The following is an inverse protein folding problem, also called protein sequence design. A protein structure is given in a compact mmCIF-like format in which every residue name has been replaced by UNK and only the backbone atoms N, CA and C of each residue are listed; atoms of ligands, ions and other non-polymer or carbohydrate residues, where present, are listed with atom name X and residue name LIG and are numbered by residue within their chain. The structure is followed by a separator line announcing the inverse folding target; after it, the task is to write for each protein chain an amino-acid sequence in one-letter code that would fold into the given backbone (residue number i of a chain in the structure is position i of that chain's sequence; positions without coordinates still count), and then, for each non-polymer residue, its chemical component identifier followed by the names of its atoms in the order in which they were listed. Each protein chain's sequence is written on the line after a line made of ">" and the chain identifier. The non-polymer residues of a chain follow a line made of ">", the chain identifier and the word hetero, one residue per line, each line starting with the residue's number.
data_IF_497982624006
#
_entry.id   IF_497982624006
#
_cell.length_a   1.000
_cell.length_b   1.000
_cell.length_c   1.000
_cell.angle_alpha   90.00
_cell.angle_beta   90.00
_cell.angle_gamma   90.00
#
_symmetry.space_group_name_H-M   'P 1'
#
loop_
_entity.id
_entity.type
_entity.pdbx_description
1 polymer ?
#
# COMPACT_ATOMS: atom_id res chain seq x y z
N UNK A 1 -12.99 10.96 1.90
CA UNK A 1 -11.42 10.60 1.99
C UNK A 1 -10.99 9.79 3.04
N UNK A 2 -10.44 8.23 3.19
CA UNK A 2 -10.02 7.44 3.86
C UNK A 2 -8.45 7.95 4.06
N UNK A 3 -7.76 7.77 5.21
CA UNK A 3 -6.70 7.84 5.93
C UNK A 3 -6.32 6.13 6.64
N UNK A 4 -5.01 6.05 6.13
CA UNK A 4 -4.45 4.53 6.70
C UNK A 4 -3.26 5.35 6.87
N UNK A 5 -2.90 5.07 8.53
CA UNK A 5 -1.74 6.35 9.30
C UNK A 5 -1.28 4.79 9.81
N UNK A 6 0.17 4.69 9.39
CA UNK A 6 0.82 4.20 10.40
C UNK A 6 1.16 4.57 11.84
N UNK A 7 0.75 3.73 12.40
CA UNK A 7 1.31 3.40 14.13
C UNK A 7 -0.06 4.71 14.94
N UNK A 8 -1.04 4.78 14.02
CA UNK A 8 -2.44 5.75 14.42
C UNK A 8 -2.64 5.35 15.63
N UNK A 9 -3.03 4.17 15.59
CA UNK A 9 -3.94 3.69 16.86
C UNK A 9 -3.03 3.75 18.11
N UNK A 10 -1.65 3.80 18.79
CA UNK A 10 -0.83 3.40 19.31
C UNK A 10 -0.70 4.43 20.49
N UNK A 11 -0.90 5.51 19.73
CA UNK A 11 -0.10 6.58 21.17
C UNK A 11 -1.35 7.56 21.72
N UNK A 12 -2.88 7.67 20.69
CA UNK A 12 -3.89 8.22 21.53
C UNK A 12 -4.82 7.28 20.37
N UNK A 13 -5.77 6.78 21.33
CA UNK A 13 -7.00 5.97 21.83
C UNK A 13 -8.34 7.12 21.29
N UNK A 14 -7.94 8.28 21.28
CA UNK A 14 -8.92 9.57 20.91
C UNK A 14 -8.81 10.09 19.37
N UNK A 15 -7.58 9.11 18.94
CA UNK A 15 -7.51 10.11 17.09
C UNK A 15 -8.37 9.22 16.66
N UNK A 16 -8.92 7.96 16.36
CA UNK A 16 -10.20 7.41 15.53
C UNK A 16 -11.29 7.80 15.80
N UNK A 17 -11.72 8.37 16.87
CA UNK A 17 -12.84 8.46 17.26
C UNK A 17 -12.83 10.35 16.64
N UNK A 18 -11.97 10.98 16.84
CA UNK A 18 -11.44 12.92 16.34
C UNK A 18 -11.54 12.52 14.75
N UNK A 19 -10.63 11.62 14.70
CA UNK A 19 -11.04 11.35 12.78
C UNK A 19 -12.41 11.01 12.12
N UNK A 20 -13.31 9.99 12.62
CA UNK A 20 -14.77 10.02 12.54
C UNK A 20 -15.99 11.51 12.91
N UNK A 21 -15.54 12.11 13.87
CA UNK A 21 -16.16 13.20 14.17
C UNK A 21 -16.08 14.40 12.79
N UNK A 22 -14.58 14.27 12.25
CA UNK A 22 -14.60 14.87 11.43
C UNK A 22 -14.53 14.49 10.16
N UNK A 23 -15.18 13.45 9.63
CA UNK A 23 -15.69 12.84 8.24
C UNK A 23 -14.83 11.93 7.65
N UNK A 24 -13.64 11.38 8.64
CA UNK A 24 -12.54 11.06 8.07
C UNK A 24 -12.77 9.60 8.18
N UNK A 25 -12.78 8.40 7.32
CA UNK A 25 -12.89 6.71 7.65
C UNK A 25 -11.45 6.13 7.93
N UNK A 26 -11.40 5.67 8.88
CA UNK A 26 -9.48 5.18 9.39
C UNK A 26 -9.65 3.65 9.03
N UNK A 27 -7.78 3.43 8.97
CA UNK A 27 -7.56 2.39 8.50
C UNK A 27 -6.58 2.11 8.58
N UNK A 28 -5.42 0.58 8.74
CA UNK A 28 -4.24 0.45 9.35
C UNK A 28 -3.61 -0.45 8.05
N UNK A 29 -2.02 -0.65 8.06
CA UNK A 29 -1.55 -0.57 7.10
C UNK A 29 -1.59 -2.37 6.61
N UNK A 30 -1.20 -3.26 5.72
CA UNK A 30 -1.56 -4.97 5.48
C UNK A 30 -1.01 -5.45 6.78
N UNK A 31 0.01 -5.05 7.65
CA UNK A 31 0.73 -5.50 8.52
C UNK A 31 0.11 -5.38 9.94
N UNK A 32 -0.96 -4.25 9.96
CA UNK A 32 -1.39 -3.72 11.26
C UNK A 32 -2.86 -4.34 11.45
N UNK A 33 -3.15 -5.65 11.26
CA UNK A 33 -4.38 -5.90 11.13
C UNK A 33 -5.65 -5.19 12.49
N UNK A 34 -7.14 -5.79 11.87
CA UNK A 34 -7.67 -5.49 12.83
C UNK A 34 -7.94 -4.09 13.92
N UNK A 35 -7.26 -3.13 13.29
CA UNK A 35 -7.95 -1.66 13.83
C UNK A 35 -6.46 -1.44 14.97
N UNK A 36 -4.99 -2.31 15.05
CA UNK A 36 -3.60 -2.55 15.84
C UNK A 36 -2.77 -2.04 15.25
N UNK A 37 -2.24 -1.06 16.09
CA UNK A 37 -0.65 -0.65 15.53
C UNK A 37 0.24 -2.09 16.13
N UNK A 38 1.29 -2.51 15.20
CA UNK A 38 2.33 -3.36 15.22
C UNK A 38 3.10 -2.84 16.22
N UNK A 39 3.38 -1.24 16.56
CA UNK A 39 4.09 -0.82 17.60
C UNK A 39 3.62 -1.27 19.26
N UNK A 40 2.34 -1.16 19.30
CA UNK A 40 1.58 -1.32 20.58
C UNK A 40 1.89 -2.99 21.00
N UNK A 41 1.96 -3.83 20.25
CA UNK A 41 2.87 -5.36 20.43
C UNK A 41 4.29 -5.30 20.77
N UNK A 42 5.04 -4.42 19.82
CA UNK A 42 6.63 -4.59 20.26
C UNK A 42 6.63 -4.05 21.38
N UNK A 43 5.92 -2.65 21.82
CA UNK A 43 6.06 -2.21 23.06
C UNK A 43 6.51 -3.04 24.34
N UNK A 44 4.98 -3.97 24.21
CA UNK A 44 4.74 -5.25 25.05
C UNK A 44 4.40 -6.23 24.91
N UNK A 45 5.90 -6.89 24.26
CA UNK A 45 6.18 -7.81 23.66
C UNK A 45 6.47 -8.78 24.62
N UNK A 46 7.40 -8.76 25.89
CA UNK A 46 7.60 -9.29 27.02
C UNK A 46 6.07 -9.94 27.47
N UNK A 47 5.23 -9.07 27.56
CA UNK A 47 3.63 -9.97 27.95
C UNK A 47 2.74 -10.32 26.77
N UNK A 48 3.21 -10.08 25.88
CA UNK A 48 1.73 -10.76 24.70
C UNK A 48 2.77 -11.91 23.90
N UNK A 49 4.26 -11.64 23.98
CA UNK A 49 4.95 -13.03 23.55
C UNK A 49 5.02 -13.47 21.93
N UNK A 50 5.28 -14.12 21.30
CA UNK A 50 5.69 -14.00 20.04
C UNK A 50 4.43 -13.91 18.62
N UNK A 51 4.71 -13.05 18.17
CA UNK A 51 3.94 -12.56 16.98
C UNK A 51 3.77 -14.04 15.78
N UNK A 52 3.21 -15.01 16.32
CA UNK A 52 2.71 -15.92 15.84
C UNK A 52 1.67 -16.95 16.33
N UNK A 53 0.99 -16.98 15.18
CA UNK A 53 -0.52 -17.11 15.09
C UNK A 53 -0.81 -18.79 15.33
N UNK A 54 0.04 -19.67 15.15
CA UNK A 54 0.35 -20.82 15.31
C UNK A 54 0.13 -21.87 16.87
N UNK A 55 1.08 -20.70 17.26
CA UNK A 55 1.79 -21.03 18.99
C UNK A 55 1.18 -19.83 19.68
N UNK A 56 0.78 -18.68 19.09
CA UNK A 56 0.47 -17.49 20.66
C UNK A 56 -1.63 -17.68 20.30
N UNK A 57 -2.40 -18.34 19.39
CA UNK A 57 -3.11 -17.64 19.00
C UNK A 57 -4.07 -16.95 20.11
N UNK A 58 -4.22 -17.37 21.64
CA UNK A 58 -5.25 -16.83 22.00
C UNK A 58 -4.91 -15.24 22.41
N UNK A 59 -3.47 -15.00 23.03
CA UNK A 59 -3.35 -13.71 23.01
C UNK A 59 -3.54 -12.77 21.73
N UNK A 60 -3.18 -13.24 20.47
CA UNK A 60 -3.35 -12.22 19.70
C UNK A 60 -5.42 -12.12 19.14
N UNK A 61 -5.70 -13.03 19.62
CA UNK A 61 -7.01 -12.93 19.04
C UNK A 61 -7.76 -11.68 20.19
N UNK A 62 -7.45 -11.94 21.70
CA UNK A 62 -7.76 -11.13 22.62
C UNK A 62 -7.12 -9.26 21.79
N UNK A 63 -5.90 -9.68 21.44
CA UNK A 63 -5.22 -8.53 20.66
C UNK A 63 -6.32 -8.13 19.84
N UNK A 64 -6.61 -8.77 18.62
CA UNK A 64 -7.60 -8.29 17.67
C UNK A 64 -9.03 -7.81 18.29
N UNK A 65 -9.51 -8.58 19.02
CA UNK A 65 -10.92 -7.97 19.70
C UNK A 65 -10.59 -6.69 20.53
N UNK A 66 -9.53 -6.37 21.19
CA UNK A 66 -9.42 -5.19 21.40
C UNK A 66 -9.68 -3.94 20.37
N UNK A 67 -8.72 -4.26 19.56
CA UNK A 67 -8.88 -3.40 18.52
C UNK A 67 -10.08 -2.71 17.69
N UNK A 68 -10.97 -3.83 17.41
CA UNK A 68 -12.07 -3.98 17.20
C UNK A 68 -12.92 -3.28 17.81
N UNK A 69 -12.85 -4.10 19.23
CA UNK A 69 -13.44 -2.76 20.31
C UNK A 69 -13.13 -1.31 20.25
N UNK A 70 -12.05 -0.89 19.94
CA UNK A 70 -11.64 0.66 19.71
C UNK A 70 -12.68 1.59 18.82
N UNK A 71 -13.16 0.81 17.71
CA UNK A 71 -13.63 0.92 16.47
C UNK A 71 -15.00 0.50 16.25
N UNK A 72 -15.75 0.16 17.31
CA UNK A 72 -16.61 -0.72 17.28
C UNK A 72 -17.66 0.00 16.74
N UNK A 73 -17.89 1.54 17.06
CA UNK A 73 -18.68 2.72 16.90
C UNK A 73 -18.28 4.12 15.84
N UNK A 74 -17.24 3.83 15.27
CA UNK A 74 -16.74 4.63 14.12
C UNK A 74 -16.62 4.15 13.00
N UNK A 75 -16.79 4.79 11.88
CA UNK A 75 -16.54 3.97 10.13
C UNK A 75 -15.03 4.15 10.20
N UNK A 76 -14.96 2.78 9.99
CA UNK A 76 -13.52 2.26 9.86
C UNK A 76 -13.62 1.37 8.40
N UNK A 77 -12.52 1.48 8.18
CA UNK A 77 -11.84 0.26 7.22
C UNK A 77 -10.73 -0.98 7.46
N UNK A 78 -11.30 -2.01 8.05
CA UNK A 78 -10.66 -2.50 8.79
C UNK A 78 -9.75 -3.88 7.52
N UNK A 79 -8.42 -3.61 8.42
CA UNK A 79 -7.72 -4.40 7.41
C UNK A 79 -7.48 -5.91 8.54
N UNK A 80 -7.54 -6.92 7.43
CA UNK A 80 -7.70 -8.40 7.43
C UNK A 80 -6.78 -9.07 7.25
N UNK A 81 -6.14 -10.14 7.73
CA UNK A 81 -5.05 -11.22 7.55
C UNK A 81 -3.44 -10.89 8.38
N UNK A 82 -2.88 -11.50 8.27
CA UNK A 82 -1.36 -11.36 8.92
C UNK A 82 -0.39 -11.31 8.29
N UNK A 83 0.94 -10.67 8.76
CA UNK A 83 2.37 -11.14 8.21
C UNK A 83 2.56 -11.79 9.27
N UNK A 84 4.00 -11.80 8.82
CA UNK A 84 4.96 -11.73 10.04
C UNK A 84 5.26 -10.61 10.99
N UNK A 85 6.44 -10.94 12.30
CA UNK A 85 6.65 -9.30 13.16
C UNK A 85 7.00 -8.65 12.24
N UNK A 86 6.55 -7.12 12.19
CA UNK A 86 7.33 -6.19 11.72
C UNK A 86 7.13 -6.72 9.95
N UNK A 87 6.26 -6.74 10.12
CA UNK A 87 6.19 -6.63 8.52
C UNK A 87 7.15 -8.03 7.48
N UNK A 88 7.74 -8.81 8.49
CA UNK A 88 8.72 -9.90 8.47
C UNK A 88 7.69 -10.81 7.51
N UNK A 89 8.42 -11.70 6.26
CA UNK A 89 7.23 -12.68 5.59
C UNK A 89 6.80 -13.96 6.51
N UNK A 90 5.29 -14.49 6.76
CA UNK A 90 4.89 -15.32 6.93
C UNK A 90 5.55 -16.63 7.07
N UNK A 91 6.21 -17.05 8.52
CA UNK A 91 6.77 -18.32 8.51
C UNK A 91 8.56 -18.00 8.30
N UNK A 92 9.21 -16.85 8.42
CA UNK A 92 10.82 -16.08 8.55
C UNK A 92 10.95 -15.93 7.43
N UNK A 93 11.97 -15.53 7.47
CA UNK A 93 13.30 -14.62 6.00
C UNK A 93 13.01 -15.68 4.93
N UNK A 94 12.99 -15.17 3.86
CA UNK A 94 13.17 -15.78 2.48
C UNK A 94 14.84 -16.66 2.23
N UNK A 95 14.70 -17.49 1.92
CA UNK A 95 15.93 -18.71 1.96
C UNK A 95 16.67 -19.20 3.36
N UNK A 96 16.24 -19.60 4.42
CA UNK A 96 15.90 -20.11 5.14
C UNK A 96 14.86 -21.81 4.99
N UNK A 97 16.16 -22.80 4.05
CA UNK A 97 16.07 -24.06 3.71
C UNK A 97 15.07 -24.35 2.90
N UNK A 98 15.09 -25.32 2.39
CA UNK A 98 14.24 -26.50 1.51
C UNK A 98 13.45 -27.13 1.11
N UNK A 99 12.63 -26.31 2.06
CA UNK A 99 11.03 -26.89 2.53
C UNK A 99 10.28 -25.91 2.15
N UNK A 100 9.97 -25.73 0.79
CA UNK A 100 9.39 -24.34 0.47
C UNK A 100 8.27 -24.87 -0.49
N UNK A 101 7.50 -26.07 -0.41
CA UNK A 101 6.41 -26.32 -1.09
C UNK A 101 5.19 -26.91 0.05
N UNK A 102 5.86 -27.63 1.58
CA UNK A 102 4.84 -27.77 2.61
C UNK A 102 5.33 -26.70 3.40
N UNK A 103 5.63 -25.52 3.41
CA UNK A 103 5.63 -24.65 4.10
C UNK A 103 4.29 -23.18 3.19
N UNK A 104 4.32 -23.22 1.99
CA UNK A 104 3.23 -22.57 1.95
C UNK A 104 1.86 -23.21 1.94
N UNK A 105 1.48 -24.07 1.43
CA UNK A 105 0.24 -24.51 2.24
C UNK A 105 0.01 -24.92 3.64
N UNK A 106 0.81 -25.01 4.15
CA UNK A 106 1.08 -24.77 5.76
C UNK A 106 0.35 -23.13 6.00
N UNK A 107 1.59 -22.33 5.52
CA UNK A 107 1.16 -20.65 5.74
C UNK A 107 -0.23 -20.32 5.15
N UNK A 108 -1.08 -20.96 4.25
CA UNK A 108 -2.36 -20.91 3.19
C UNK A 108 -3.48 -20.89 4.91
N UNK A 109 -3.17 -22.25 5.19
CA UNK A 109 -3.89 -22.84 5.80
C UNK A 109 -3.92 -22.50 7.45
N UNK A 110 -3.04 -21.73 7.75
CA UNK A 110 -3.06 -20.82 9.08
C UNK A 110 -3.55 -19.46 8.43
N UNK A 111 -3.16 -19.03 7.18
CA UNK A 111 -4.01 -17.40 7.09
C UNK A 111 -5.57 -17.47 6.81
N UNK A 112 -5.92 -18.74 6.18
CA UNK A 112 -7.01 -18.97 6.31
C UNK A 112 -8.19 -18.63 8.03
N UNK A 113 -7.08 -19.42 8.70
CA UNK A 113 -7.58 -20.01 10.00
C UNK A 113 -7.90 -17.95 10.83
N UNK A 114 -6.50 -17.62 10.17
CA UNK A 114 -6.91 -16.36 11.10
C UNK A 114 -7.60 -15.22 10.58
N UNK A 115 -8.05 -15.11 9.20
CA UNK A 115 -8.75 -14.45 8.48
C UNK A 115 -10.48 -14.87 9.10
N UNK A 116 -10.44 -16.23 9.39
CA UNK A 116 -11.70 -17.03 9.79
C UNK A 116 -12.20 -16.58 11.28
N UNK A 117 -11.14 -16.73 11.79
CA UNK A 117 -11.24 -15.74 13.54
C UNK A 117 -11.25 -14.55 13.59
N UNK A 118 -11.10 -13.77 12.86
CA UNK A 118 -11.17 -12.07 12.59
C UNK A 118 -11.93 -11.59 12.27
N UNK A 119 -12.63 -12.62 11.54
CA UNK A 119 -14.36 -12.06 10.80
C UNK A 119 -15.13 -12.46 11.92
N UNK A 120 -14.87 -13.61 12.97
CA UNK A 120 -15.63 -13.65 14.10
C UNK A 120 -15.71 -12.89 15.14
N UNK A 121 -14.32 -12.31 15.16
CA UNK A 121 -14.16 -11.16 16.28
C UNK A 121 -14.99 -10.29 15.70
N UNK A 122 -14.62 -9.53 14.41
CA UNK A 122 -15.88 -8.33 14.04
C UNK A 122 -17.39 -8.83 14.72
N UNK A 123 -17.76 -10.05 13.79
CA UNK A 123 -19.53 -10.34 14.76
C UNK A 123 -19.61 -10.37 15.67
N UNK A 124 -18.64 -11.03 16.71
CA UNK A 124 -18.67 -11.15 18.02
C UNK A 124 -18.71 -10.02 18.71
N UNK A 125 -17.78 -8.92 18.57
CA UNK A 125 -17.78 -7.46 18.83
C UNK A 125 -18.79 -6.48 18.22
N UNK A 126 -19.02 -6.08 17.23
CA UNK A 126 -19.93 -5.29 16.71
C UNK A 126 -21.36 -5.90 16.55
N UNK A 127 -21.70 -6.90 16.79
CA UNK A 127 -23.19 -7.78 17.15
C UNK A 127 -23.95 -7.66 15.75
N UNK A 128 -22.95 -7.74 14.52
CA UNK A 128 -23.47 -7.64 13.19
C UNK A 128 -22.46 -8.59 12.55
N UNK A 129 -23.39 -9.06 11.53
CA UNK A 129 -22.26 -10.08 10.37
C UNK A 129 -21.48 -9.09 9.55
N UNK A 130 -20.41 -9.80 9.68
CA UNK A 130 -18.66 -9.16 9.38
C UNK A 130 -18.47 -8.59 7.93
N UNK A 131 -19.66 -9.64 7.05
CA UNK A 131 -19.70 -8.33 5.46
C UNK A 131 -20.45 -7.40 5.31
N UNK A 132 -20.78 -6.91 6.58
CA UNK A 132 -21.68 -5.21 6.72
C UNK A 132 -20.74 -4.39 7.14
N UNK A 133 -19.07 -4.37 7.56
CA UNK A 133 -18.03 -3.99 7.96
C UNK A 133 -17.29 -3.79 6.82
N UNK A 134 -16.88 -2.76 6.02
CA UNK A 134 -15.84 -2.59 4.63
C UNK A 134 -14.68 -3.54 5.77
N UNK A 135 -13.98 -4.49 5.03
CA UNK A 135 -12.51 -5.22 4.93
C UNK A 135 -11.89 -5.19 4.27
N UNK A 136 -10.39 -5.24 4.43
CA UNK A 136 -9.71 -5.58 3.17
C UNK A 136 -8.69 -6.29 3.67
N UNK A 137 -8.13 -6.72 2.68
CA UNK A 137 -6.97 -8.32 2.30
C UNK A 137 -6.43 -7.49 1.42
N UNK A 138 -4.49 -7.44 1.75
CA UNK A 138 -3.70 -7.01 0.76
C UNK A 138 -2.90 -8.16 0.46
N UNK A 139 -2.84 -8.64 -1.00
CA UNK A 139 -2.21 -8.96 -1.25
C UNK A 139 -0.14 -8.67 -2.04
N UNK A 140 0.07 -8.26 -0.54
CA UNK A 140 1.21 -8.22 -0.67
C UNK A 140 2.65 -9.46 -0.87
N UNK A 141 3.83 -9.38 -1.26
CA UNK A 141 4.42 -9.81 -1.20
C UNK A 141 4.63 -11.18 -1.63
N UNK A 142 4.66 -12.43 -0.28
CA UNK A 142 4.73 -13.61 -0.24
C UNK A 142 2.66 -13.87 -0.34
N UNK A 143 2.00 -12.89 0.16
CA UNK A 143 0.51 -13.03 0.18
C UNK A 143 0.23 -13.06 -1.38
N UNK A 144 0.45 -12.10 -2.24
CA UNK A 144 0.60 -12.50 -3.61
C UNK A 144 0.76 -13.74 -4.41
N UNK A 145 1.93 -14.33 -3.67
CA UNK A 145 2.20 -15.89 -4.74
C UNK A 145 0.97 -17.06 -3.61
N UNK A 146 0.77 -16.79 -2.42
CA UNK A 146 -0.38 -17.57 -1.67
C UNK A 146 -1.61 -16.93 -2.93
N UNK A 147 -2.14 -16.15 -2.79
CA UNK A 147 -3.54 -15.70 -3.79
C UNK A 147 -3.10 -16.47 -5.12
N UNK A 148 -1.73 -16.44 -5.82
CA UNK A 148 -1.38 -16.85 -7.49
C UNK A 148 -1.81 -18.73 -7.06
N UNK A 149 -1.81 -19.57 -6.27
CA UNK A 149 -1.34 -20.50 -5.76
C UNK A 149 -2.85 -21.16 -5.38
N UNK A 150 -3.53 -20.31 -5.24
CA UNK A 150 -5.01 -20.68 -4.88
C UNK A 150 -5.80 -20.19 -3.39
N UNK A 151 -4.75 -19.48 -2.72
CA UNK A 151 -5.96 -19.22 -1.18
C UNK A 151 -6.70 -17.95 -1.56
N UNK A 152 -7.95 -18.28 -1.15
CA UNK A 152 -9.08 -17.26 -1.38
C UNK A 152 -9.80 -17.02 -0.21
N UNK A 153 -10.15 -15.80 0.01
CA UNK A 153 -10.89 -15.04 1.22
C UNK A 153 -12.20 -14.48 0.43
N UNK A 154 -13.32 -14.58 1.59
CA UNK A 154 -14.56 -14.36 0.97
C UNK A 154 -15.09 -12.95 0.39
N UNK A 155 -16.19 -13.45 -0.52
CA UNK A 155 -16.56 -12.49 -1.81
C UNK A 155 -16.64 -11.02 -1.37
N UNK A 156 -17.24 -10.56 0.24
CA UNK A 156 -17.27 -9.18 -0.09
C UNK A 156 -15.94 -8.54 0.67
N UNK A 157 -14.74 -9.14 0.80
CA UNK A 157 -13.46 -8.35 1.23
C UNK A 157 -12.64 -7.93 -0.10
N UNK A 158 -12.68 -6.71 0.27
CA UNK A 158 -11.60 -5.69 -0.89
C UNK A 158 -10.52 -6.42 -1.30
N UNK A 159 -10.01 -6.33 -2.40
CA UNK A 159 -8.88 -7.29 -2.84
C UNK A 159 -7.99 -6.13 -3.19
N UNK A 160 -6.92 -5.60 -1.92
CA UNK A 160 -5.83 -4.98 -2.30
C UNK A 160 -4.68 -5.43 -2.68
N UNK A 161 -4.40 -5.18 -4.49
CA UNK A 161 -2.85 -5.34 -5.24
C UNK A 161 -2.01 -4.38 -4.25
N UNK A 162 -1.11 -4.40 -4.77
CA UNK A 162 0.30 -3.75 -4.57
C UNK A 162 0.80 -3.65 -6.14
N UNK A 163 1.42 -2.58 -5.74
CA UNK A 163 2.76 -2.60 -7.15
C UNK A 163 3.92 -2.81 -6.56
N UNK A 164 5.69 -2.58 -7.46
CA UNK A 164 6.21 -3.77 -7.18
C UNK A 164 7.21 -2.58 -6.31
N UNK A 165 6.77 -1.51 -5.85
CA UNK A 165 7.16 -0.36 -4.43
C UNK A 165 7.79 0.41 -5.33
N UNK A 166 8.21 0.21 -6.55
CA UNK A 166 8.65 1.48 -7.49
C UNK A 166 7.58 2.10 -8.22
N UNK A 167 5.87 2.04 -8.57
CA UNK A 167 4.98 2.40 -8.85
C UNK A 167 4.88 1.75 -10.37
N UNK A 168 5.28 0.14 -10.41
CA UNK A 168 4.90 -0.45 -11.53
C UNK A 168 4.06 -1.79 -11.25
N UNK A 169 2.51 -1.63 -11.59
CA UNK A 169 1.28 -2.42 -10.97
C UNK A 169 1.88 -4.06 -11.64
N UNK A 170 2.02 -4.56 -10.73
CA UNK A 170 2.64 -6.17 -10.53
C UNK A 170 1.72 -7.21 -11.46
N UNK A 171 0.35 -6.83 -10.86
CA UNK A 171 -0.99 -7.86 -11.03
C UNK A 171 -2.22 -6.92 -11.11
N UNK A 172 -3.07 -7.61 -12.09
CA UNK A 172 -4.22 -6.88 -12.22
C UNK A 172 -5.30 -8.33 -12.44
N UNK A 173 -6.82 -8.20 -11.56
CA UNK A 173 -7.81 -8.84 -11.96
C UNK A 173 -8.00 -9.57 -13.33
N UNK A 174 -8.53 -11.23 -13.63
CA UNK A 174 -9.09 -11.45 -14.77
C UNK A 174 -10.28 -11.26 -14.39
N UNK A 175 -10.97 -11.80 -16.16
CA UNK A 175 -12.85 -11.27 -16.34
C UNK A 175 -13.48 -12.39 -15.12
N UNK A 176 -12.61 -12.91 -14.86
CA UNK A 176 -13.58 -14.00 -13.57
C UNK A 176 -13.47 -13.24 -12.52
N UNK A 177 -11.98 -12.79 -11.74
CA UNK A 177 -11.73 -12.41 -10.55
C UNK A 177 -12.24 -11.04 -10.26
N UNK A 178 -12.71 -10.17 -11.74
CA UNK A 178 -13.79 -8.95 -11.35
C UNK A 178 -14.78 -8.98 -11.00
N UNK A 179 -15.58 -10.57 -10.90
CA UNK A 179 -16.55 -10.44 -10.91
C UNK A 179 -17.32 -10.07 -9.00
N UNK A 180 -16.44 -10.26 -8.37
CA UNK A 180 -16.38 -10.66 -6.51
C UNK A 180 -17.30 -9.35 -6.03
N UNK A 181 -18.01 -9.19 -5.51
CA UNK A 181 -18.86 -8.41 -4.76
C UNK A 181 -17.72 -7.22 -4.32
N UNK A 182 -16.68 -7.78 -3.50
CA UNK A 182 -15.73 -7.04 -2.92
C UNK A 182 -14.83 -5.91 -3.15
N UNK A 183 -14.90 -6.28 -4.84
CA UNK A 183 -14.13 -5.49 -5.82
C UNK A 183 -12.48 -5.31 -5.21
N UNK A 184 -11.95 -4.81 -6.04
CA UNK A 184 -10.91 -4.87 -5.80
C UNK A 184 -10.12 -2.98 -5.49
N UNK A 185 -8.76 -3.27 -5.02
CA UNK A 185 -7.95 -1.78 -4.82
C UNK A 185 -6.48 -2.00 -5.24
N UNK A 186 -5.95 -0.94 -5.60
CA UNK A 186 -4.77 -0.60 -5.66
C UNK A 186 -4.04 -0.18 -4.15
N UNK A 187 -3.02 -0.41 -3.81
CA UNK A 187 -1.76 -0.15 -2.87
C UNK A 187 -0.47 0.28 -4.17
N UNK A 188 -0.20 1.89 -4.32
CA UNK A 188 0.63 2.54 -4.93
C UNK A 188 1.43 3.47 -4.70
N UNK A 189 3.09 3.19 -4.37
CA UNK A 189 4.08 3.41 -4.24
C UNK A 189 4.92 4.70 -5.07
N UNK A 190 4.45 6.42 -4.52
CA UNK A 190 5.51 7.33 -5.19
C UNK A 190 6.52 7.75 -3.92
N UNK A 191 6.60 6.66 -2.99
CA UNK A 191 7.91 6.78 -2.32
C UNK A 191 7.80 5.38 -1.62
N UNK A 192 9.10 4.57 -0.99
CA UNK A 192 9.32 3.22 -1.01
C UNK A 192 10.55 3.30 0.54
N UNK A 193 9.84 3.11 1.98
CA UNK A 193 10.90 3.05 2.86
C UNK A 193 11.47 1.43 3.09
N UNK A 194 12.60 1.01 2.56
CA UNK A 194 13.03 0.06 2.96
C UNK A 194 14.61 -0.51 1.54
N UNK A 195 15.06 -1.72 2.19
CA UNK A 195 16.50 -2.18 1.72
C UNK A 195 16.20 -2.58 0.08
N UNK A 196 16.87 -2.31 -0.52
CA UNK A 196 18.82 -2.46 -0.02
C UNK A 196 18.90 -0.49 0.10
N UNK A 197 18.51 0.33 -0.41
CA UNK A 197 18.58 1.28 -0.12
C UNK A 197 18.19 2.62 0.69
N UNK A 198 18.64 2.99 1.79
CA UNK A 198 17.85 4.30 2.77
C UNK A 198 17.94 5.57 2.23
N UNK A 199 19.00 5.82 1.43
CA UNK A 199 18.88 7.32 0.52
C UNK A 199 16.95 7.49 -0.10
N UNK A 200 16.79 8.67 0.37
CA UNK A 200 15.19 8.82 -0.38
C UNK A 200 15.39 10.21 -1.20
N UNK A 201 15.68 10.28 -2.33
CA UNK A 201 15.11 11.51 -2.93
C UNK A 201 13.31 11.70 -3.09
N UNK A 202 13.17 12.98 -3.58
CA UNK A 202 12.10 14.01 -3.36
C UNK A 202 11.51 14.00 -4.84
N UNK A 203 10.18 13.58 -4.87
CA UNK A 203 9.27 13.76 -6.04
C UNK A 203 9.45 13.25 -7.19
N UNK A 204 10.48 11.66 -7.29
CA UNK A 204 11.04 11.24 -8.76
C UNK A 204 10.18 10.26 -9.04
N UNK A 205 8.86 10.40 -9.17
CA UNK A 205 7.85 9.84 -9.77
C UNK A 205 7.61 9.79 -11.13
N UNK A 206 8.07 9.53 -12.26
CA UNK A 206 7.80 9.62 -12.97
C UNK A 206 5.71 10.25 -13.96
N UNK A 207 5.64 11.26 -13.90
CA UNK A 207 4.34 11.44 -14.21
C UNK A 207 3.62 10.78 -15.09
N UNK A 208 3.96 10.88 -16.46
CA UNK A 208 3.95 9.79 -17.37
C UNK A 208 3.75 7.88 -17.05
N UNK A 209 4.91 7.66 -15.95
CA UNK A 209 4.69 6.38 -15.69
C UNK A 209 3.55 6.77 -14.67
N UNK A 210 3.32 7.17 -13.67
CA UNK A 210 2.00 7.03 -12.44
C UNK A 210 0.62 7.23 -13.46
N UNK A 211 0.75 7.98 -14.20
CA UNK A 211 -0.67 7.84 -14.97
C UNK A 211 -1.18 6.82 -15.78
N UNK A 212 0.69 6.43 -16.23
CA UNK A 212 -0.75 4.90 -16.93
C UNK A 212 -0.78 3.78 -16.56
N UNK A 213 0.30 3.68 -15.05
CA UNK A 213 -0.14 2.76 -14.53
C UNK A 213 -1.60 2.89 -13.29
N UNK A 214 -2.14 4.16 -13.15
CA UNK A 214 -2.72 4.38 -12.17
C UNK A 214 -4.43 4.14 -13.63
N UNK A 215 -4.01 4.67 -14.88
CA UNK A 215 -5.14 4.18 -15.95
C UNK A 215 -4.94 2.32 -16.42
N UNK A 216 -4.12 2.04 -16.52
CA UNK A 216 -4.42 0.44 -16.36
C UNK A 216 -5.18 -0.05 -15.64
N UNK A 217 -4.93 0.51 -13.99
CA UNK A 217 -5.54 -0.31 -12.93
C UNK A 217 -7.07 -0.13 -13.09
N UNK A 218 -7.24 1.23 -13.65
CA UNK A 218 -8.90 1.75 -13.54
C UNK A 218 -9.60 0.76 -14.58
N UNK A 219 -8.64 0.41 -16.00
CA UNK A 219 -9.09 0.05 -16.85
C UNK A 219 -9.49 -1.50 -16.49
N UNK A 220 -8.63 -2.25 -15.72
CA UNK A 220 -8.74 -3.27 -15.40
C UNK A 220 -10.05 -3.91 -14.19
N UNK A 221 -10.72 -2.85 -14.12
CA UNK A 221 -11.64 -2.94 -13.21
C UNK A 221 -11.10 -3.32 -11.56
N UNK A 222 -9.73 -2.03 -11.29
CA UNK A 222 -9.56 -1.68 -9.75
C UNK A 222 -9.89 -0.89 -9.37
N UNK A 223 -10.96 -0.25 -8.76
CA UNK A 223 -12.01 1.03 -8.64
C UNK A 223 -12.64 1.09 -7.50
N UNK A 224 -12.43 -0.06 -6.43
CA UNK A 224 -12.93 0.05 -5.26
C UNK A 224 -12.21 0.95 -3.94
N UNK A 225 -10.96 0.89 -4.17
CA UNK A 225 -10.16 1.76 -3.08
C UNK A 225 -8.65 1.72 -3.58
N UNK A 226 -8.55 3.10 -3.74
CA UNK A 226 -6.58 3.20 -4.21
C UNK A 226 -6.27 3.65 -2.93
N UNK A 227 -5.00 3.27 -2.64
CA UNK A 227 -3.87 3.88 -1.51
C UNK A 227 -2.55 4.51 -1.83
N UNK A 228 -2.44 5.27 -1.46
CA UNK A 228 -1.08 5.65 -1.92
C UNK A 228 -0.35 6.17 -0.94
N UNK A 229 1.06 5.45 -1.12
CA UNK A 229 1.96 5.68 0.18
C UNK A 229 2.88 6.95 -0.24
N UNK A 230 3.19 7.95 0.47
CA UNK A 230 3.94 8.84 -0.07
C UNK A 230 5.30 8.96 0.73
N UNK A 231 5.71 8.73 1.69
CA UNK A 231 6.42 8.50 2.53
C UNK A 231 5.92 9.46 3.61
N UNK A 232 7.14 11.03 3.29
CA UNK A 232 6.41 12.35 4.09
C UNK A 232 5.45 13.05 3.06
N UNK A 233 4.96 14.41 3.63
CA UNK A 233 3.68 14.53 2.62
C UNK A 233 4.65 15.40 1.67
N UNK A 234 5.48 16.77 2.10
CA UNK A 234 6.11 17.48 1.77
C UNK A 234 7.89 16.57 1.49
N UNK A 235 8.10 17.30 -0.09
CA UNK A 235 7.47 18.11 -0.57
C UNK A 235 6.51 16.75 -1.89
N UNK A 236 5.79 16.07 -1.67
CA UNK A 236 5.53 14.38 -2.57
C UNK A 236 3.56 15.47 -2.71
N UNK A 237 3.52 16.88 -2.79
CA UNK A 237 2.12 17.59 -2.86
C UNK A 237 2.09 17.06 -4.13
N UNK A 238 2.42 17.21 -5.17
CA UNK A 238 2.66 16.96 -6.92
C UNK A 238 1.79 15.47 -7.27
N UNK A 239 2.97 14.59 -6.94
CA UNK A 239 2.36 13.14 -7.11
C UNK A 239 1.25 12.96 -6.19
N UNK A 240 0.69 13.40 -4.63
CA UNK A 240 -0.60 13.07 -4.13
C UNK A 240 -1.50 13.97 -5.20
N UNK A 241 -1.39 15.39 -5.23
CA UNK A 241 -2.20 15.88 -6.26
C UNK A 241 -2.93 15.37 -7.50
N UNK A 242 -2.05 14.42 -7.94
CA UNK A 242 -2.40 14.08 -9.37
C UNK A 242 -3.04 12.45 -8.87
N UNK A 243 -2.51 12.20 -8.20
CA UNK A 243 -3.24 10.38 -7.77
C UNK A 243 -4.59 10.72 -7.03
N UNK A 244 -4.62 12.00 -6.47
CA UNK A 244 -6.25 11.91 -5.83
C UNK A 244 -7.06 12.23 -7.06
N UNK A 245 -6.95 13.06 -8.17
CA UNK A 245 -7.29 14.12 -8.81
C UNK A 245 -7.61 12.91 -9.90
N UNK A 246 -6.93 11.70 -10.05
CA UNK A 246 -7.45 10.75 -11.03
C UNK A 246 -7.85 9.38 -10.76
N UNK A 247 -7.80 9.29 -8.61
CA UNK A 247 -8.91 8.74 -7.76
C UNK A 247 -10.32 9.45 -8.13
N UNK A 248 -10.50 10.91 -8.48
CA UNK A 248 -11.90 11.67 -8.36
C UNK A 248 -12.22 10.95 -9.55
N UNK A 249 -11.57 11.12 -10.65
CA UNK A 249 -11.65 11.31 -12.07
C UNK A 249 -10.77 11.15 -12.99
N UNK A 250 -10.46 9.35 -12.85
CA UNK A 250 -9.72 8.80 -14.00
C UNK A 250 -9.72 9.07 -15.08
N UNK A 251 -10.61 8.94 -15.65
CA UNK A 251 -11.00 9.39 -17.45
C UNK A 251 -10.82 10.80 -18.10
N UNK A 252 -10.23 11.86 -17.11
CA UNK A 252 -9.84 13.27 -17.02
C UNK A 252 -8.73 12.97 -18.02
N UNK A 253 -7.50 12.62 -18.12
CA UNK A 253 -6.42 13.44 -18.29
C UNK A 253 -6.06 11.61 -19.13
N UNK A 254 -5.85 12.28 -20.68
CA UNK A 254 -5.60 11.61 -21.17
C UNK A 254 -4.09 11.09 -21.70
N UNK A 255 -3.36 10.99 -22.66
CA UNK A 255 -2.02 10.59 -23.00
C UNK A 255 -1.59 12.43 -23.95
N UNK A 256 -3.09 12.51 -24.33
CA UNK A 256 -2.94 13.97 -25.06
C UNK A 256 -2.95 15.43 -24.32
N UNK A 257 -3.70 15.37 -23.03
CA UNK A 257 -3.79 16.39 -22.42
C UNK A 257 -2.97 15.88 -20.87
N UNK A 258 -2.55 15.35 -20.64
CA UNK A 258 -1.76 15.06 -19.58
C UNK A 258 -0.73 15.84 -18.66
N UNK A 259 -0.17 16.35 -19.41
CA UNK A 259 0.34 18.31 -19.05
C UNK A 259 -0.31 19.46 -18.73
N UNK A 260 -1.73 19.40 -18.70
CA UNK A 260 -2.22 20.36 -18.48
C UNK A 260 -2.43 19.68 -17.05
N UNK A 261 -2.07 18.96 -16.10
CA UNK A 261 -2.14 18.72 -14.85
C UNK A 261 -1.29 19.48 -14.08
N UNK A 262 -0.19 19.58 -14.62
CA UNK A 262 1.29 19.53 -13.75
C UNK A 262 1.16 21.36 -14.33
N UNK A 263 0.79 21.66 -15.43
CA UNK A 263 0.79 23.22 -15.24
C UNK A 263 -0.13 23.34 -14.50
N UNK A 264 -1.54 22.90 -14.66
CA UNK A 264 -2.67 23.71 -13.64
C UNK A 264 -2.11 23.96 -12.19
N UNK A 265 -1.67 22.76 -11.33
CA UNK A 265 -1.22 22.93 -10.19
C UNK A 265 0.48 23.55 -10.41
N UNK A 266 1.54 24.13 -10.96
CA UNK A 266 2.05 24.96 -11.03
C UNK A 266 2.11 26.31 -11.09
N UNK A 267 0.53 26.68 -11.86
CA UNK A 267 0.36 27.63 -11.99
C UNK A 267 -0.61 28.34 -10.46
N UNK A 268 -0.73 27.43 -9.81
CA UNK A 268 -1.16 27.78 -8.61
C UNK A 268 -0.25 27.92 -7.58
N UNK A 269 0.57 27.47 -7.72
CA UNK A 269 1.53 26.82 -6.92
C UNK A 269 2.51 28.34 -7.12
N UNK A 270 3.10 28.73 -7.85
CA UNK A 270 3.96 29.73 -8.62
C UNK A 270 3.52 30.94 -9.36
N UNK A 271 2.43 31.09 -9.70
CA UNK A 271 1.39 31.79 -10.39
C UNK A 271 1.36 31.57 -11.73
N UNK A 272 0.41 32.06 -12.81
CA UNK A 272 0.76 31.91 -14.02
C UNK A 272 1.80 32.15 -15.19
N UNK A 273 2.82 33.23 -14.73
CA UNK A 273 3.23 33.53 -15.50
C UNK A 273 4.49 32.56 -15.73
N UNK A 274 4.90 32.00 -14.16
CA UNK A 274 5.58 30.89 -13.94
C UNK A 274 5.47 28.99 -14.39
N UNK A 275 4.29 29.12 -14.66
CA UNK A 275 3.33 27.94 -14.87
C UNK A 275 4.09 26.93 -16.03
N UNK A 276 4.26 27.52 -17.31
CA UNK A 276 5.20 26.80 -18.03
C UNK A 276 6.62 26.22 -18.32
N UNK A 277 6.89 26.98 -17.41
CA UNK A 277 8.72 26.95 -17.18
C UNK A 277 8.94 26.14 -15.80
N UNK A 278 7.62 26.55 -14.75
CA UNK A 278 7.87 25.42 -13.70
C UNK A 278 7.42 23.65 -14.16
N UNK A 279 6.32 23.80 -15.22
CA UNK A 279 5.90 22.69 -15.44
C UNK A 279 6.91 21.81 -16.26
N UNK A 280 7.58 22.55 -17.46
CA UNK A 280 9.13 22.09 -17.72
C UNK A 280 10.04 21.23 -17.17
N UNK A 281 9.94 22.20 -15.72
CA UNK A 281 11.13 21.47 -14.90
C UNK A 281 10.70 20.16 -14.35
N UNK A 282 9.45 20.59 -13.69
CA UNK A 282 8.85 19.13 -13.19
C UNK A 282 8.64 18.48 -13.52
N UNK A 283 8.77 18.11 -15.48
CA UNK A 283 8.06 17.20 -15.69
C UNK A 283 9.79 16.58 -16.05
N UNK A 284 10.81 17.69 -16.66
CA UNK A 284 12.27 16.91 -17.02
C UNK A 284 12.92 16.37 -15.85
N UNK A 285 12.94 16.88 -14.31
CA UNK A 285 13.27 16.11 -13.54
C UNK A 285 12.85 15.06 -12.96
N UNK A 286 11.25 14.79 -13.31
CA UNK A 286 10.61 13.23 -13.06
C UNK A 286 11.21 12.43 -13.66
N UNK A 287 11.17 12.64 -15.19
CA UNK A 287 11.54 11.58 -16.27
C UNK A 287 13.45 11.74 -16.22
N UNK A 288 13.64 12.53 -15.73
CA UNK A 288 15.32 12.13 -15.61
C UNK A 288 15.80 11.30 -14.45
N UNK A 289 14.82 11.40 -13.34
CA UNK A 289 14.86 10.25 -12.38
C UNK A 289 14.18 9.27 -12.71
N UNK A 290 13.36 9.03 -13.50
CA UNK A 290 12.56 8.00 -14.05
C UNK A 290 13.61 6.78 -14.41
N UNK A 291 15.13 7.33 -15.18
CA UNK A 291 15.70 6.60 -16.04
C UNK A 291 16.70 5.72 -15.02
N UNK A 292 16.89 6.07 -13.91
CA UNK A 292 17.76 5.32 -12.79
C UNK A 292 16.94 6.15 -11.51
N UNK A 293 16.22 5.36 -11.08
CA UNK A 293 15.55 5.93 -9.32
C UNK A 293 17.21 6.14 -8.86
N UNK A 294 17.32 7.42 -8.05
CA UNK A 294 18.79 7.86 -7.73
C UNK A 294 18.70 7.13 -6.30
N UNK A 295 18.13 6.55 -5.55
CA UNK A 295 17.98 5.28 -4.48
C UNK A 295 18.60 4.83 -5.01
N UNK A 296 19.14 4.11 -6.16
CA UNK A 296 19.66 3.05 -6.99
C UNK A 296 20.97 3.75 -7.26
N UNK A 297 21.26 4.90 -7.36
CA UNK A 297 22.47 4.75 -7.54
C UNK A 297 23.85 4.57 -6.84
N UNK A 298 24.63 4.33 -7.26
CA UNK A 298 25.54 3.99 -6.14
C UNK A 298 27.26 4.30 -7.64
N UNK A 299 28.43 4.29 -6.28
CA UNK A 299 29.61 4.17 -7.33
C UNK A 299 30.14 3.48 -8.35
N UNK A 300 29.33 2.38 -9.25
CA UNK A 300 29.27 1.40 -9.67
C UNK A 300 28.22 1.62 -11.10
N UNK A 301 27.55 2.69 -11.10
CA UNK A 301 26.30 2.98 -11.54
C UNK A 301 27.03 3.76 -13.16
N UNK A 302 27.79 4.63 -12.68
CA UNK A 302 28.21 5.20 -14.33
C UNK A 302 29.71 4.87 -13.91
N UNK A 303 30.03 3.82 -14.35
CA UNK A 303 31.43 3.19 -14.58
C UNK A 303 31.82 3.33 -15.92
N UNK A 304 32.77 4.32 -15.63
CA UNK A 304 33.48 4.50 -16.96
C UNK A 304 34.47 4.14 -17.43
N UNK A 305 35.19 2.78 -17.04
CA UNK A 305 36.57 2.05 -17.23
C UNK A 305 36.06 0.90 -18.26
N UNK A 306 35.12 1.29 -19.24
CA UNK A 306 34.36 -0.02 -20.59
C UNK A 306 33.91 1.22 -21.58
N UNK A 307 34.16 0.93 -22.90
CA UNK A 307 33.39 1.54 -23.26
C UNK A 307 32.36 1.94 -23.82
N UNK A 308 31.56 1.30 -23.56
CA UNK A 308 30.21 1.45 -23.18
C UNK A 308 29.28 1.98 -22.17
N UNK A 309 30.37 2.81 -21.35
CA UNK A 309 30.20 3.64 -20.28
C UNK A 309 30.27 5.14 -20.42
N UNK A 310 30.46 5.45 -21.35
CA UNK A 310 30.24 7.11 -21.61
C UNK A 310 29.59 7.45 -21.19
N UNK A 311 29.48 8.68 -20.54
CA UNK A 311 28.64 9.02 -19.43
C UNK A 311 27.57 10.41 -20.58
N UNK A 312 28.40 10.71 -22.13
CA UNK A 312 27.40 11.56 -22.84
C UNK A 312 26.90 10.21 -23.56
N UNK A 313 26.29 9.06 -23.00
CA UNK A 313 25.22 8.55 -23.69
C UNK A 313 24.13 8.54 -22.90
N UNK A 314 23.98 8.50 -21.52
CA UNK A 314 23.27 8.78 -20.50
C UNK A 314 22.97 10.41 -20.44
N UNK A 315 23.62 11.60 -21.21
CA UNK A 315 23.19 12.43 -21.01
C UNK A 315 22.57 13.15 -22.84
N UNK A 316 22.30 12.11 -23.10
CA UNK A 316 21.30 12.52 -24.53
C UNK A 316 19.92 11.68 -24.06
#
# INVERSE_FOLDING_TARGET
>A
PAMRAWSFYADDPENSKTAHDMGIIMGTSHHEPMARNHQEWARKRKQYGVWDYATNQKVLDRFFREGIERVKDTEDLITIGMRGDGDAPMGGKEGADHEYVNRDEYNMNLLKKVIKNQRKIIKDVTGRPADERPQVWAIYKEVQRFYDIGLRVPDDVIMLLCDDNWGNVRRLPNAEERKRPGGWGMYYHVDYVGAPRNSKWLNVTPIQNMWEQLQLTYDYGVDKLWILNVGDLKPMEYPITLFLDMAWNPKRYTADNLLEHPRGFCARQFGEEQADEATRILNLYSKYNGRVTPEMLDCHTYNIETPYDDINVYLK
#
